data_IF_711707086401
#
_entry.id   IF_711707086401
#
_cell.length_a   1.000
_cell.length_b   1.000
_cell.length_c   1.000
_cell.angle_alpha   90.00
_cell.angle_beta   90.00
_cell.angle_gamma   90.00
#
_symmetry.space_group_name_H-M   'P 1'
#
loop_
_entity.id
_entity.type
_entity.pdbx_description
1 polymer ?
#
# COMPACT_ATOMS: atom_id res chain seq x y z
N UNK A 1 -4.56 -21.97 -6.53
CA UNK A 1 -2.75 -21.79 -5.97
C UNK A 1 -1.71 -21.33 -7.20
N UNK A 2 -2.21 -22.40 -8.71
CA UNK A 2 -1.60 -22.12 -9.50
C UNK A 2 -1.76 -20.83 -10.50
N UNK A 3 -2.79 -20.40 -10.55
CA UNK A 3 -3.51 -19.35 -11.47
C UNK A 3 -3.01 -17.89 -10.47
N UNK A 4 -3.43 -17.89 -9.28
CA UNK A 4 -2.20 -16.78 -8.17
C UNK A 4 -1.24 -16.75 -8.53
N UNK A 5 -0.03 -17.42 -8.81
CA UNK A 5 1.12 -17.65 -9.19
C UNK A 5 1.59 -16.89 -10.68
N UNK A 6 0.68 -17.36 -11.26
CA UNK A 6 0.45 -17.06 -12.91
C UNK A 6 0.47 -15.15 -12.90
N UNK A 7 -0.30 -14.37 -11.87
CA UNK A 7 -0.64 -13.51 -12.29
C UNK A 7 0.02 -12.28 -11.03
N UNK A 8 1.05 -13.22 -10.28
CA UNK A 8 2.02 -12.15 -9.20
C UNK A 8 3.58 -12.42 -9.70
N UNK A 9 3.74 -12.66 -10.74
CA UNK A 9 5.56 -12.98 -10.94
C UNK A 9 5.81 -11.71 -11.30
N UNK A 10 5.19 -9.93 -11.29
CA UNK A 10 5.94 -9.02 -11.37
C UNK A 10 6.23 -8.45 -10.10
N UNK A 11 5.72 -9.14 -9.11
CA UNK A 11 5.78 -8.58 -7.50
C UNK A 11 8.05 -9.29 -7.37
N UNK A 12 8.25 -10.01 -7.70
CA UNK A 12 9.62 -10.86 -7.18
C UNK A 12 10.31 -9.72 -7.93
N UNK A 13 10.66 -9.30 -9.24
CA UNK A 13 11.63 -8.09 -9.66
C UNK A 13 11.23 -6.60 -8.95
N UNK A 14 10.03 -6.49 -8.31
CA UNK A 14 9.33 -5.62 -7.88
C UNK A 14 10.05 -5.14 -6.45
N UNK A 15 10.21 -6.13 -5.70
CA UNK A 15 10.63 -6.51 -4.49
C UNK A 15 11.80 -6.13 -4.31
N UNK A 16 12.75 -6.89 -5.67
CA UNK A 16 14.22 -6.65 -5.69
C UNK A 16 14.56 -5.00 -6.13
N UNK A 17 14.04 -4.34 -7.15
CA UNK A 17 13.63 -3.01 -6.80
C UNK A 17 13.63 -1.97 -5.75
N UNK A 18 12.73 -2.36 -4.89
CA UNK A 18 12.85 -1.51 -3.94
C UNK A 18 13.74 -2.37 -2.96
N UNK A 19 14.33 -3.42 -2.92
CA UNK A 19 15.81 -3.61 -2.21
C UNK A 19 16.60 -3.00 -2.25
N UNK A 20 16.88 -2.47 -3.88
CA UNK A 20 17.98 -2.01 -4.35
C UNK A 20 17.69 -0.30 -3.62
N UNK A 21 16.44 0.14 -3.86
CA UNK A 21 16.34 1.76 -3.17
C UNK A 21 16.39 1.97 -1.63
N UNK A 22 15.87 1.03 -1.13
CA UNK A 22 16.06 1.09 0.50
C UNK A 22 18.01 0.99 0.86
N UNK A 23 18.68 -0.03 -0.18
CA UNK A 23 20.26 0.17 -0.29
C UNK A 23 20.75 1.16 -0.24
N UNK A 24 20.56 2.10 -1.63
CA UNK A 24 20.89 3.29 -1.65
C UNK A 24 20.77 4.37 -0.32
N UNK A 25 19.23 4.14 0.17
CA UNK A 25 19.22 5.14 0.91
C UNK A 25 19.70 4.65 2.01
N UNK A 26 19.93 3.36 3.02
CA UNK A 26 20.41 2.83 3.86
C UNK A 26 22.16 3.28 3.83
N UNK A 27 22.97 2.99 2.32
CA UNK A 27 24.18 3.37 2.16
C UNK A 27 24.48 4.14 1.57
N UNK A 28 24.42 5.54 1.45
CA UNK A 28 24.53 6.77 0.79
C UNK A 28 25.66 6.64 -0.04
N UNK A 29 26.83 6.29 -0.14
CA UNK A 29 28.01 5.53 -0.80
C UNK A 29 27.86 4.30 -1.96
N UNK A 30 27.15 3.63 -1.82
CA UNK A 30 26.02 3.20 -2.76
C UNK A 30 25.70 3.48 -3.83
N UNK A 31 25.38 5.05 -3.66
CA UNK A 31 24.43 5.74 -4.90
C UNK A 31 25.04 5.95 -6.11
N UNK A 32 26.43 6.61 -5.76
CA UNK A 32 27.36 6.54 -6.94
C UNK A 32 28.12 5.57 -7.28
N UNK A 33 27.47 4.28 -6.82
CA UNK A 33 27.35 3.07 -7.67
C UNK A 33 27.25 2.61 -9.06
N UNK A 34 27.93 2.38 -10.01
CA UNK A 34 27.08 2.26 -11.66
C UNK A 34 26.66 1.12 -11.73
N UNK A 35 27.06 0.11 -11.12
CA UNK A 35 26.20 -1.07 -11.11
C UNK A 35 24.86 -1.17 -10.45
N UNK A 36 24.91 -0.54 -9.06
CA UNK A 36 23.43 -0.62 -8.74
C UNK A 36 22.50 0.09 -9.68
N UNK A 37 22.83 1.48 -10.06
CA UNK A 37 22.06 2.55 -10.90
C UNK A 37 21.90 1.56 -12.28
N UNK A 38 22.33 1.17 -12.89
CA UNK A 38 22.54 0.55 -13.96
C UNK A 38 21.14 -0.84 -13.33
N UNK A 39 21.50 -1.86 -12.98
CA UNK A 39 20.97 -2.48 -12.35
C UNK A 39 19.38 -1.89 -12.29
N UNK A 40 19.22 -0.98 -11.54
CA UNK A 40 17.46 -0.78 -11.16
C UNK A 40 16.91 -0.43 -12.72
N UNK A 41 17.83 0.03 -13.50
CA UNK A 41 17.11 0.93 -14.56
C UNK A 41 17.12 -0.49 -15.59
N UNK A 42 17.76 -1.65 -15.67
CA UNK A 42 17.92 -2.84 -16.62
C UNK A 42 16.71 -3.64 -15.48
N UNK A 43 16.36 -3.31 -14.67
CA UNK A 43 15.00 -4.11 -13.96
C UNK A 43 13.78 -3.74 -14.19
N UNK A 44 13.82 -2.84 -15.01
CA UNK A 44 12.59 -1.58 -15.30
C UNK A 44 11.88 -2.38 -16.46
N UNK A 45 12.32 -2.96 -17.62
CA UNK A 45 11.65 -3.60 -18.61
C UNK A 45 11.39 -4.90 -18.29
N UNK A 46 12.39 -5.45 -17.51
CA UNK A 46 12.00 -7.01 -16.93
C UNK A 46 10.37 -7.12 -15.98
N UNK A 47 10.57 -6.01 -15.39
CA UNK A 47 9.40 -5.68 -14.11
C UNK A 47 8.37 -5.78 -14.95
N UNK A 48 8.21 -4.37 -16.13
CA UNK A 48 7.18 -3.98 -16.73
C UNK A 48 6.65 -5.23 -18.04
N UNK A 49 7.60 -6.12 -18.37
CA UNK A 49 7.57 -7.28 -18.99
C UNK A 49 6.61 -8.79 -18.36
N UNK A 50 7.09 -8.44 -17.48
CA UNK A 50 6.51 -9.52 -16.06
C UNK A 50 4.79 -9.20 -16.04
N UNK A 51 4.64 -7.91 -15.42
CA UNK A 51 3.36 -6.73 -15.05
C UNK A 51 2.53 -7.26 -16.45
N UNK A 52 2.91 -6.75 -17.48
CA UNK A 52 1.89 -7.29 -19.10
C UNK A 52 1.55 -8.85 -19.12
N UNK A 53 2.46 -9.54 -19.03
CA UNK A 53 2.35 -10.42 -18.68
C UNK A 53 0.90 -11.32 -17.82
N UNK A 54 1.75 -10.82 -16.48
CA UNK A 54 0.84 -10.89 -15.04
C UNK A 54 -0.74 -10.41 -15.73
N UNK A 55 -1.10 -9.28 -16.22
CA UNK A 55 -2.42 -8.48 -16.38
C UNK A 55 -2.43 -9.46 -17.63
N UNK A 56 -2.13 -9.94 -18.40
CA UNK A 56 -2.59 -11.01 -19.85
C UNK A 56 -3.33 -12.39 -18.97
N UNK A 57 -2.72 -12.90 -18.48
CA UNK A 57 -2.84 -13.98 -17.32
C UNK A 57 -4.13 -13.72 -16.94
N UNK A 58 -4.66 -12.61 -15.82
CA UNK A 58 -5.25 -12.05 -15.37
C UNK A 58 -6.74 -11.94 -16.16
N UNK A 59 -6.62 -11.40 -17.44
CA UNK A 59 -7.89 -10.74 -18.32
C UNK A 59 -8.14 -12.49 -19.17
N UNK A 60 -7.43 -13.71 -18.96
CA UNK A 60 -7.88 -15.19 -19.59
C UNK A 60 -8.22 -15.99 -18.44
N UNK A 61 -8.35 -15.43 -17.20
CA UNK A 61 -7.85 -16.34 -16.04
C UNK A 61 -9.83 -16.58 -15.82
N UNK A 62 -10.20 -17.36 -14.76
CA UNK A 62 -11.34 -18.03 -14.47
C UNK A 62 -12.21 -17.35 -13.59
N UNK A 63 -11.07 -16.70 -12.60
CA UNK A 63 -11.60 -15.05 -11.67
C UNK A 63 -12.97 -14.59 -12.07
N UNK A 64 -13.68 -14.14 -10.78
CA UNK A 64 -15.00 -13.71 -10.83
C UNK A 64 -14.00 -11.95 -11.66
N UNK A 65 -15.51 -11.32 -12.21
CA UNK A 65 -14.54 -10.22 -12.86
C UNK A 65 -14.66 -8.94 -11.45
N UNK A 66 -15.16 -8.95 -10.40
CA UNK A 66 -14.97 -8.23 -9.48
C UNK A 66 -13.05 -8.58 -8.89
N UNK A 67 -12.56 -9.81 -8.63
CA UNK A 67 -11.41 -10.25 -8.60
C UNK A 67 -10.27 -9.77 -9.54
N UNK A 68 -11.05 -9.87 -10.83
CA UNK A 68 -10.08 -9.33 -12.07
C UNK A 68 -9.80 -7.22 -12.07
N UNK A 69 -11.24 -6.90 -11.57
CA UNK A 69 -10.97 -5.34 -11.18
C UNK A 69 -10.17 -5.10 -10.43
N UNK A 70 -10.20 -5.37 -9.50
CA UNK A 70 -9.48 -5.39 -7.91
C UNK A 70 -8.50 -5.10 -8.55
N UNK A 71 -7.66 -6.96 -9.22
CA UNK A 71 -6.53 -7.08 -9.51
C UNK A 71 -5.50 -6.11 -10.24
N UNK A 72 -6.56 -5.61 -11.75
CA UNK A 72 -6.03 -4.86 -12.68
C UNK A 72 -5.87 -3.55 -11.99
N UNK A 73 -6.78 -2.97 -11.31
CA UNK A 73 -6.40 -1.70 -10.15
C UNK A 73 -5.09 -1.70 -9.64
N UNK A 74 -5.36 -2.58 -8.92
CA UNK A 74 -3.49 -2.84 -7.89
C UNK A 74 -2.23 -2.93 -8.88
N UNK A 75 -2.59 -3.29 -10.09
CA UNK A 75 -1.63 -4.09 -10.89
C UNK A 75 -0.86 -2.31 -11.51
N UNK A 76 -2.10 -1.75 -12.44
CA UNK A 76 -2.41 -0.36 -12.60
C UNK A 76 -1.27 0.38 -11.62
N UNK A 77 -1.51 0.29 -10.23
CA UNK A 77 -0.53 1.25 -9.46
C UNK A 77 0.69 0.37 -9.58
N UNK A 78 0.75 -0.83 -9.32
CA UNK A 78 2.33 -1.63 -9.45
C UNK A 78 3.30 -0.83 -10.42
N UNK A 79 2.56 -0.35 -11.81
CA UNK A 79 3.24 0.12 -13.27
C UNK A 79 3.73 1.38 -12.48
N UNK A 80 2.87 2.39 -11.83
CA UNK A 80 3.81 3.46 -11.34
C UNK A 80 4.64 3.36 -10.07
N UNK A 81 4.56 2.32 -9.38
CA UNK A 81 5.68 1.86 -8.11
C UNK A 81 6.25 1.47 -8.72
N UNK A 82 6.63 0.72 -9.63
CA UNK A 82 7.85 0.03 -10.52
C UNK A 82 8.86 1.40 -11.35
N UNK A 83 8.02 2.20 -11.62
CA UNK A 83 8.24 3.58 -12.41
C UNK A 83 9.13 4.21 -11.20
N UNK A 84 8.55 4.64 -10.36
CA UNK A 84 9.24 5.50 -8.92
C UNK A 84 9.92 4.67 -8.49
N UNK A 85 10.14 3.67 -7.78
CA UNK A 85 11.32 2.85 -7.48
C UNK A 85 12.19 2.85 -8.23
N UNK A 86 12.59 3.06 -9.36
CA UNK A 86 13.41 2.83 -10.63
C UNK A 86 14.22 4.78 -10.53
N UNK A 87 13.14 5.41 -10.34
CA UNK A 87 13.76 6.72 -10.87
C UNK A 87 13.86 7.73 -9.47
N UNK A 88 13.44 7.61 -8.41
CA UNK A 88 13.64 7.73 -7.47
C UNK A 88 14.93 7.50 -6.92
N UNK A 89 14.99 9.35 -6.02
CA UNK A 89 16.80 9.21 -6.26
C UNK A 89 16.39 10.10 -4.17
N UNK A 90 17.41 9.77 -3.15
CA UNK A 90 18.00 10.07 -2.20
C UNK A 90 17.65 11.92 -2.60
N UNK A 91 16.76 13.15 -1.35
CA UNK A 91 17.20 13.87 -1.85
C UNK A 91 18.56 14.34 -1.33
N UNK A 92 19.26 14.91 -2.55
CA UNK A 92 20.87 15.20 -1.83
C UNK A 92 20.21 16.39 -0.69
N UNK A 93 20.61 16.35 0.65
CA UNK A 93 20.86 17.78 1.52
C UNK A 93 22.37 18.67 1.05
N UNK A 94 21.31 19.69 0.61
CA UNK A 94 22.55 20.84 0.27
C UNK A 94 22.76 21.03 1.27
N UNK A 95 24.41 20.34 1.58
CA UNK A 95 25.33 20.92 2.56
C UNK A 95 25.41 22.20 3.17
N UNK A 96 24.80 21.95 4.53
CA UNK A 96 24.48 22.87 5.61
C UNK A 96 26.38 22.53 6.18
N UNK A 97 27.57 23.52 5.81
CA UNK A 97 28.72 23.80 6.35
C UNK A 97 28.55 24.48 7.90
N UNK A 98 28.82 23.68 9.15
CA UNK A 98 29.83 24.06 9.48
C UNK A 98 30.19 23.05 10.65
N UNK A 99 31.14 23.06 11.08
CA UNK A 99 31.64 22.27 12.71
C UNK A 99 32.32 20.77 13.07
N UNK A 100 33.04 21.16 13.27
CA UNK A 100 33.42 19.77 13.74
C UNK A 100 33.33 19.07 14.98
N UNK A 101 33.39 17.89 15.16
CA UNK A 101 34.30 17.49 16.34
C UNK A 101 34.38 15.58 16.27
N UNK A 102 35.43 15.15 16.04
CA UNK A 102 36.34 13.96 16.46
C UNK A 102 35.71 13.46 17.41
N UNK A 103 35.51 12.09 17.36
CA UNK A 103 35.85 11.06 18.33
C UNK A 103 35.34 9.62 17.63
N UNK A 104 36.35 9.11 17.86
CA UNK A 104 37.00 7.23 17.85
C UNK A 104 36.13 6.60 18.27
N UNK A 105 35.33 5.75 18.11
CA UNK A 105 34.99 4.48 19.18
C UNK A 105 34.85 3.47 18.49
N UNK A 106 35.85 2.16 18.11
CA UNK A 106 36.05 0.79 17.64
C UNK A 106 35.64 0.10 18.65
N UNK A 107 34.45 -0.49 18.38
CA UNK A 107 33.65 -1.68 18.66
C UNK A 107 32.65 -1.99 19.07
N UNK A 108 31.52 -2.14 17.70
CA UNK A 108 30.10 -2.38 18.09
C UNK A 108 30.01 -2.78 16.98
N UNK A 109 30.15 -4.34 16.42
CA UNK A 109 29.91 -4.91 14.91
C UNK A 109 29.32 -6.16 15.10
N UNK A 110 28.47 -6.16 16.06
CA UNK A 110 27.70 -7.90 16.15
C UNK A 110 26.07 -7.50 16.68
N UNK A 111 25.50 -6.83 17.46
CA UNK A 111 24.21 -6.79 17.54
C UNK A 111 23.27 -5.64 16.75
N UNK A 112 23.98 -4.59 16.20
CA UNK A 112 23.37 -3.99 15.05
C UNK A 112 22.99 -4.98 13.56
N UNK A 113 23.70 -5.45 13.49
CA UNK A 113 23.38 -6.51 11.90
C UNK A 113 22.17 -6.81 12.22
N UNK A 114 21.50 -7.79 12.92
CA UNK A 114 20.00 -8.44 13.24
C UNK A 114 18.91 -7.49 13.08
N UNK A 115 18.86 -6.38 13.45
CA UNK A 115 18.19 -5.51 13.98
C UNK A 115 18.24 -4.49 12.18
N UNK A 116 19.03 -4.58 11.86
CA UNK A 116 18.89 -3.99 10.31
C UNK A 116 17.86 -5.34 9.36
N UNK A 117 18.37 -6.29 9.50
CA UNK A 117 17.93 -7.45 8.54
C UNK A 117 16.59 -7.28 8.31
N UNK A 118 15.50 -7.40 9.43
CA UNK A 118 14.30 -7.61 9.99
C UNK A 118 13.37 -6.26 9.46
N UNK A 119 14.15 -5.33 10.07
CA UNK A 119 13.68 -3.67 9.59
C UNK A 119 13.56 -3.26 8.05
N UNK A 120 15.35 -4.33 7.39
CA UNK A 120 15.15 -3.56 6.22
C UNK A 120 14.53 -5.05 5.40
N UNK A 121 13.75 -6.16 5.55
CA UNK A 121 12.91 -6.90 5.21
C UNK A 121 11.58 -6.01 5.23
N UNK A 122 11.06 -5.88 6.50
CA UNK A 122 10.16 -4.64 6.60
C UNK A 122 9.62 -3.64 5.64
N UNK A 123 11.10 -3.15 5.45
CA UNK A 123 11.14 -1.71 4.79
C UNK A 123 10.86 -2.40 3.47
N UNK A 124 12.10 -2.74 3.06
CA UNK A 124 11.77 -2.97 1.67
C UNK A 124 10.46 -3.95 1.20
N UNK A 125 9.27 -4.55 1.99
CA UNK A 125 8.12 -4.94 1.76
C UNK A 125 7.43 -3.65 1.84
N UNK A 126 7.01 -2.71 2.91
CA UNK A 126 6.31 -1.26 2.45
C UNK A 126 6.76 -0.53 1.39
N UNK A 127 8.17 -0.30 1.04
CA UNK A 127 8.60 0.56 -0.59
C UNK A 127 7.57 -0.56 -1.28
N UNK A 128 7.56 -1.42 -1.55
CA UNK A 128 7.35 -2.33 -2.73
C UNK A 128 5.71 -2.14 -2.87
N UNK A 129 4.86 -1.99 -1.21
CA UNK A 129 3.43 -2.02 -1.33
C UNK A 129 2.72 -1.40 -0.81
N UNK A 130 3.00 -0.42 0.48
CA UNK A 130 2.34 0.50 1.12
C UNK A 130 2.61 2.03 0.52
N UNK A 131 1.88 2.55 1.10
CA UNK A 131 1.45 3.98 0.04
C UNK A 131 2.78 4.71 -0.20
N UNK A 132 4.08 4.74 0.14
CA UNK A 132 4.87 6.00 -0.50
C UNK A 132 5.78 4.92 -0.92
N UNK A 133 6.67 5.09 -1.61
CA UNK A 133 7.99 4.88 -2.14
C UNK A 133 9.01 5.49 -1.52
N UNK A 134 9.11 6.37 -0.37
CA UNK A 134 9.65 7.33 0.12
C UNK A 134 10.07 6.78 1.35
N UNK A 135 11.45 6.53 1.46
CA UNK A 135 12.25 5.28 2.78
C UNK A 135 11.99 6.40 3.66
N UNK A 136 11.86 7.44 3.82
CA UNK A 136 11.75 8.68 4.74
C UNK A 136 10.48 8.26 5.54
N UNK A 137 9.50 7.96 4.85
CA UNK A 137 8.58 7.82 5.46
C UNK A 137 7.96 6.32 6.37
N UNK A 138 9.03 5.41 6.58
CA UNK A 138 9.78 4.27 7.16
C UNK A 138 7.97 4.00 8.69
N UNK A 139 7.69 3.39 8.38
CA UNK A 139 6.20 2.98 9.67
C UNK A 139 7.66 2.11 10.28
N UNK A 140 8.24 2.92 11.53
CA UNK A 140 9.19 2.15 12.58
C UNK A 140 8.10 1.24 13.11
N UNK A 141 9.46 0.39 12.84
CA UNK A 141 8.99 -0.65 14.17
C UNK A 141 9.33 -0.58 15.50
N UNK A 142 8.28 0.44 16.39
CA UNK A 142 9.17 1.01 17.38
C UNK A 142 8.52 0.00 17.91
N UNK A 143 9.48 -0.15 19.28
CA UNK A 143 8.96 -0.84 20.39
C UNK A 143 7.79 0.06 20.82
N UNK A 144 6.97 -0.86 21.53
CA UNK A 144 5.43 -0.21 22.03
C UNK A 144 5.99 0.09 23.74
N UNK A 145 6.47 0.83 24.58
CA UNK A 145 6.33 1.13 25.95
C UNK A 145 4.67 -0.01 26.77
N UNK A 146 5.32 -1.02 27.18
CA UNK A 146 3.90 -1.98 27.80
C UNK A 146 3.00 -2.86 26.79
N UNK A 147 3.50 -3.56 25.80
CA UNK A 147 2.73 -3.77 25.11
C UNK A 147 2.27 -5.37 25.64
N UNK A 148 1.15 -5.35 25.98
CA UNK A 148 0.74 -6.60 26.93
C UNK A 148 -0.17 -7.57 26.24
N UNK A 149 -0.64 -8.28 26.69
CA UNK A 149 -1.89 -9.37 25.83
C UNK A 149 -2.72 -8.28 25.87
N UNK A 150 -3.22 -7.54 26.78
CA UNK A 150 -4.81 -6.50 26.46
C UNK A 150 -4.67 -5.85 25.30
N UNK A 151 -3.16 -5.05 24.67
CA UNK A 151 -3.23 -3.98 24.11
C UNK A 151 -3.55 -5.19 22.25
N UNK A 152 -2.94 -6.34 22.41
CA UNK A 152 -2.94 -7.39 21.27
C UNK A 152 -4.70 -7.84 20.91
N UNK A 153 -4.93 -7.78 22.20
CA UNK A 153 -6.53 -8.22 21.77
C UNK A 153 -8.03 -6.86 21.33
N UNK A 154 -7.16 -6.06 22.11
CA UNK A 154 -7.51 -4.80 21.29
C UNK A 154 -7.29 -5.01 19.52
N UNK A 155 -6.61 -4.76 19.66
CA UNK A 155 -5.82 -4.86 18.03
C UNK A 155 -7.07 -5.98 17.35
N UNK A 156 -6.60 -7.48 17.76
CA UNK A 156 -7.41 -8.49 17.65
C UNK A 156 -8.99 -7.86 17.71
N UNK A 157 -9.60 -7.64 18.48
CA UNK A 157 -11.20 -7.25 18.41
C UNK A 157 -11.59 -6.09 17.58
N UNK A 158 -11.01 -5.08 17.08
CA UNK A 158 -10.85 -4.17 16.22
C UNK A 158 -10.67 -4.60 14.76
N UNK A 159 -10.03 -5.59 14.55
CA UNK A 159 -9.65 -6.39 13.25
C UNK A 159 -11.13 -7.33 13.40
N UNK A 160 -11.05 -7.82 14.07
CA UNK A 160 -12.57 -8.88 13.70
C UNK A 160 -13.80 -7.94 13.33
N UNK A 161 -14.24 -6.82 14.50
CA UNK A 161 -15.28 -5.92 14.63
C UNK A 161 -15.26 -5.45 12.92
N UNK A 162 -13.82 -5.11 12.33
CA UNK A 162 -14.07 -4.53 11.14
C UNK A 162 -14.26 -5.52 9.71
N UNK A 163 -13.81 -6.65 10.31
CA UNK A 163 -14.30 -7.75 9.39
C UNK A 163 -15.52 -8.33 9.50
N UNK A 164 -16.36 -8.24 10.25
CA UNK A 164 -17.84 -8.44 10.45
C UNK A 164 -18.53 -7.18 9.40
N UNK A 165 -18.08 -5.94 10.50
CA UNK A 165 -18.96 -4.63 9.44
C UNK A 165 -18.68 -5.25 7.77
N UNK A 166 -17.49 -4.90 7.49
CA UNK A 166 -17.58 -5.49 5.73
C UNK A 166 -17.75 -6.61 5.65
N UNK A 167 -18.50 -7.92 6.10
CA UNK A 167 -18.92 -8.76 6.07
C UNK A 167 -20.76 -8.54 5.66
N UNK A 168 -21.09 -7.56 6.52
CA UNK A 168 -22.36 -6.97 6.65
C UNK A 168 -22.45 -5.93 5.29
N UNK A 169 -21.62 -5.14 5.42
CA UNK A 169 -22.16 -3.93 4.09
C UNK A 169 -21.93 -4.74 2.67
N UNK A 170 -20.86 -5.80 2.71
CA UNK A 170 -21.00 -6.75 1.69
C UNK A 170 -22.57 -7.25 0.82
N UNK A 171 -23.04 -8.24 2.16
CA UNK A 171 -24.29 -9.11 1.46
C UNK A 171 -25.36 -7.67 1.81
N UNK A 172 -25.32 -6.73 2.27
CA UNK A 172 -26.59 -5.81 1.65
C UNK A 172 -26.05 -5.11 0.84
N UNK A 173 -24.90 -4.64 0.05
CA UNK A 173 -24.34 -4.37 -1.20
C UNK A 173 -24.64 -5.59 -2.00
N UNK A 174 -24.37 -6.54 -2.17
CA UNK A 174 -25.17 -7.60 -3.01
C UNK A 174 -26.40 -7.67 -3.12
N UNK A 175 -27.31 -7.70 -1.80
CA UNK A 175 -28.84 -8.12 -2.36
C UNK A 175 -29.22 -6.69 -2.91
N UNK A 176 -28.47 -5.32 -2.69
CA UNK A 176 -29.48 -4.32 -3.24
C UNK A 176 -28.78 -4.20 -5.26
N UNK A 177 -27.66 -4.44 -5.38
CA UNK A 177 -27.53 -5.16 -6.84
C UNK A 177 -27.94 -6.08 -7.39
N UNK A 178 -28.08 -7.03 -6.58
CA UNK A 178 -29.17 -8.38 -7.04
C UNK A 178 -30.35 -7.73 -7.64
N UNK A 179 -31.05 -6.89 -6.41
CA UNK A 179 -32.34 -6.42 -6.45
C UNK A 179 -32.52 -5.47 -7.65
N UNK A 180 -31.54 -4.55 -7.75
CA UNK A 180 -31.73 -3.45 -9.21
C UNK A 180 -31.49 -4.34 -10.52
N UNK A 181 -30.96 -5.62 -10.70
CA UNK A 181 -31.12 -6.27 -11.95
C UNK A 181 -31.76 -7.30 -12.36
N UNK A 182 -32.78 -7.58 -11.18
CA UNK A 182 -33.88 -8.50 -11.27
C UNK A 182 -35.26 -7.84 -11.74
N UNK A 183 -35.35 -7.25 -13.01
CA UNK A 183 -36.42 -6.89 -13.56
C UNK A 183 -38.10 -7.97 -12.83
N UNK A 184 -37.74 -9.07 -12.57
CA UNK A 184 -39.10 -9.62 -12.33
C UNK A 184 -39.45 -9.14 -10.92
N UNK A 185 -39.00 -8.93 -10.16
CA UNK A 185 -39.01 -8.40 -8.57
C UNK A 185 -39.73 -7.02 -9.03
N UNK A 186 -39.47 -6.13 -9.64
CA UNK A 186 -39.19 -4.85 -9.36
C UNK A 186 -40.81 -4.14 -10.03
N UNK A 187 -41.69 -4.85 -10.64
CA UNK A 187 -42.77 -5.02 -11.41
C UNK A 187 -44.18 -4.61 -10.50
N UNK A 188 -44.07 -4.90 -8.83
CA UNK A 188 -45.12 -5.56 -8.12
C UNK A 188 -45.13 -4.94 -7.27
N UNK A 189 -44.08 -3.53 -6.43
CA UNK A 189 -43.93 -3.06 -5.54
C UNK A 189 -43.99 -1.40 -5.60
N UNK A 190 -44.31 -0.52 -5.09
CA UNK A 190 -44.07 1.10 -5.53
C UNK A 190 -42.68 1.23 -5.09
N UNK A 191 -41.75 0.74 -4.11
CA UNK A 191 -40.81 0.67 -3.51
C UNK A 191 -39.86 0.45 -4.41
N UNK A 192 -39.86 -0.44 -5.26
CA UNK A 192 -38.94 -0.49 -6.57
C UNK A 192 -39.07 0.39 -7.71
N UNK A 193 -39.82 0.95 -7.74
CA UNK A 193 -39.78 1.91 -9.12
C UNK A 193 -38.28 2.87 -8.73
N UNK A 194 -38.62 3.59 -7.22
CA UNK A 194 -37.25 3.97 -6.94
C UNK A 194 -36.26 3.68 -7.56
N UNK A 195 -36.11 2.41 -7.34
CA UNK A 195 -34.82 1.40 -7.80
C UNK A 195 -34.85 1.50 -8.89
N UNK A 196 -35.64 1.28 -10.13
CA UNK A 196 -35.65 1.39 -11.47
C UNK A 196 -35.69 2.68 -11.84
N UNK A 197 -35.76 3.98 -11.01
CA UNK A 197 -35.06 5.24 -11.64
C UNK A 197 -33.78 5.52 -10.96
N UNK A 198 -33.23 4.95 -10.20
CA UNK A 198 -31.36 4.98 -9.59
C UNK A 198 -30.39 3.82 -9.78
N UNK A 199 -31.03 2.86 -10.70
CA UNK A 199 -30.54 1.91 -10.80
C UNK A 199 -29.28 1.94 -11.34
N UNK A 200 -28.63 2.72 -12.54
CA UNK A 200 -27.39 3.69 -12.67
C UNK A 200 -26.67 3.61 -11.06
N UNK A 201 -27.09 4.76 -10.11
CA UNK A 201 -26.28 5.13 -9.23
C UNK A 201 -26.42 3.93 -8.03
N UNK A 202 -27.31 3.15 -8.08
CA UNK A 202 -27.50 1.84 -7.31
C UNK A 202 -26.22 1.18 -7.74
N UNK A 203 -26.49 0.85 -9.18
CA UNK A 203 -25.20 0.18 -9.29
C UNK A 203 -23.75 0.57 -9.20
N UNK A 204 -23.18 2.08 -9.63
CA UNK A 204 -21.79 2.80 -8.87
C UNK A 204 -21.60 2.13 -7.64
N UNK A 205 -23.14 2.64 -6.95
CA UNK A 205 -22.67 2.58 -5.30
C UNK A 205 -22.24 0.96 -4.96
N UNK A 206 -23.03 0.11 -5.53
CA UNK A 206 -22.56 -1.27 -5.01
C UNK A 206 -21.24 -2.06 -5.55
N UNK A 207 -20.42 -1.42 -6.66
CA UNK A 207 -19.54 -1.37 -7.32
C UNK A 207 -18.54 -0.73 -5.87
N UNK A 208 -18.70 0.11 -5.32
CA UNK A 208 -18.16 1.46 -4.92
C UNK A 208 -17.42 0.79 -3.72
N UNK A 209 -18.47 0.04 -2.98
CA UNK A 209 -18.54 -1.02 -1.94
C UNK A 209 -17.71 -2.40 -2.35
N UNK A 210 -18.27 -3.23 -3.18
CA UNK A 210 -16.70 -4.17 -3.12
C UNK A 210 -15.42 -3.89 -3.81
N UNK A 211 -15.36 -2.78 -4.66
CA UNK A 211 -14.25 -2.51 -4.87
C UNK A 211 -13.76 -1.93 -3.21
N UNK A 212 -14.30 -1.51 -2.48
CA UNK A 212 -13.23 -1.06 -1.01
C UNK A 212 -13.60 -1.98 0.02
N UNK A 213 -14.68 -3.07 -0.05
CA UNK A 213 -14.10 -4.37 0.87
C UNK A 213 -13.00 -5.12 0.23
N UNK A 214 -13.26 -5.18 -1.06
CA UNK A 214 -12.00 -6.24 -1.40
C UNK A 214 -10.91 -5.64 -1.25
N UNK A 215 -10.72 -4.42 -1.13
CA UNK A 215 -8.90 -3.75 -0.52
C UNK A 215 -8.69 -3.94 0.94
N UNK A 216 -9.93 -3.51 2.09
CA UNK A 216 -10.31 -3.51 3.08
C UNK A 216 -10.00 -4.74 3.63
N UNK A 217 -10.49 -6.13 3.58
CA UNK A 217 -10.36 -7.34 3.79
C UNK A 217 -9.23 -7.88 3.91
N UNK A 218 -8.41 -7.97 2.41
CA UNK A 218 -7.04 -8.59 2.65
C UNK A 218 -6.12 -7.64 3.69
N UNK A 219 -6.03 -6.56 3.97
CA UNK A 219 -5.68 -5.73 5.08
C UNK A 219 -5.99 -6.33 6.55
N UNK A 220 -7.33 -6.93 6.90
CA UNK A 220 -7.80 -7.05 7.64
C UNK A 220 -6.76 -8.61 8.47
N UNK A 221 -7.46 -9.73 6.71
CA UNK A 221 -6.59 -10.75 6.98
C UNK A 221 -5.23 -10.45 6.99
N UNK A 222 -4.07 -9.77 6.67
CA UNK A 222 -2.89 -9.52 7.49
C UNK A 222 -2.52 -9.22 8.82
N UNK A 223 -3.48 -8.88 9.38
CA UNK A 223 -3.58 -7.79 10.48
C UNK A 223 -3.63 -9.30 11.37
N UNK A 224 -4.86 -9.89 11.09
CA UNK A 224 -5.00 -11.30 11.85
C UNK A 224 -3.76 -12.15 11.55
N UNK A 225 -3.10 -12.06 10.51
CA UNK A 225 -1.61 -13.19 10.37
C UNK A 225 -0.64 -12.39 11.21
N UNK A 226 -0.34 -11.49 11.55
CA UNK A 226 1.09 -11.10 12.44
C UNK A 226 0.27 -11.13 13.29
N UNK A 227 -0.86 -10.90 14.52
CA UNK A 227 -1.57 -11.06 15.91
C UNK A 227 -1.36 -12.89 15.68
N UNK A 228 -1.60 -13.66 14.58
CA UNK A 228 -1.32 -14.73 14.73
C UNK A 228 0.15 -15.05 15.36
N UNK A 229 1.23 -14.79 14.34
CA UNK A 229 2.22 -14.66 14.31
C UNK A 229 3.12 -14.13 15.84
N UNK A 230 2.45 -13.26 16.32
CA UNK A 230 3.11 -12.41 17.36
C UNK A 230 2.73 -13.24 18.63
N UNK A 231 1.22 -13.90 18.45
CA UNK A 231 0.94 -14.98 19.65
C UNK A 231 1.56 -16.33 19.60
N UNK A 232 2.09 -17.08 18.67
CA UNK A 232 3.04 -17.90 18.17
C UNK A 232 4.41 -17.61 18.86
N UNK A 233 4.79 -16.63 18.56
CA UNK A 233 6.06 -15.98 18.77
C UNK A 233 6.05 -16.22 20.49
N UNK A 234 5.37 -15.94 21.24
CA UNK A 234 5.51 -15.82 22.71
C UNK A 234 4.86 -16.85 23.17
N UNK A 235 4.47 -17.86 22.46
CA UNK A 235 4.45 -19.25 22.97
C UNK A 235 5.36 -20.07 23.11
N UNK A 236 6.44 -19.45 22.04
CA UNK A 236 7.50 -20.25 21.39
C UNK A 236 8.54 -19.99 21.69
N UNK A 237 8.48 -18.23 22.29
CA UNK A 237 9.46 -17.78 23.04
C UNK A 237 9.63 -18.44 24.82
N UNK A 238 8.65 -19.31 24.88
CA UNK A 238 8.76 -20.08 26.37
C UNK A 238 9.37 -21.30 26.32
N UNK A 239 9.38 -21.89 24.94
CA UNK A 239 9.62 -23.69 24.68
C UNK A 239 11.14 -23.43 24.01
N UNK A 240 11.36 -22.31 24.05
CA UNK A 240 12.54 -22.54 22.95
C UNK A 240 13.83 -22.00 24.04
N UNK A 241 15.01 -22.82 23.69
CA UNK A 241 16.28 -22.55 24.48
C UNK A 241 17.07 -22.08 24.05
N UNK A 242 16.82 -21.62 22.61
CA UNK A 242 18.29 -20.93 22.04
C UNK A 242 18.17 -18.97 22.23
N UNK A 243 19.06 -19.06 23.00
CA UNK A 243 18.88 -17.78 23.66
C UNK A 243 18.91 -16.54 22.27
N UNK A 244 19.42 -16.31 21.37
CA UNK A 244 19.37 -15.97 20.11
C UNK A 244 18.29 -16.04 19.16
N UNK A 245 17.54 -16.89 19.09
CA UNK A 245 15.78 -17.16 18.65
C UNK A 245 15.15 -16.17 20.08
N UNK A 246 15.21 -16.52 21.15
CA UNK A 246 14.61 -15.79 22.30
C UNK A 246 14.49 -14.77 22.22
N UNK A 247 15.84 -14.41 22.32
CA UNK A 247 16.04 -12.58 21.81
C UNK A 247 15.37 -11.80 20.89
N UNK A 248 15.50 -12.53 19.61
CA UNK A 248 14.45 -12.29 18.44
C UNK A 248 12.86 -12.18 18.70
N UNK A 249 12.26 -13.37 19.25
CA UNK A 249 11.05 -13.29 19.68
C UNK A 249 10.58 -12.59 20.86
N UNK A 250 11.53 -12.15 21.67
CA UNK A 250 10.86 -10.92 22.70
C UNK A 250 11.09 -9.78 21.97
N UNK A 251 12.19 -9.49 21.36
CA UNK A 251 11.75 -8.24 20.11
C UNK A 251 10.37 -8.02 19.54
N UNK A 252 9.94 -9.28 18.87
CA UNK A 252 8.98 -9.48 18.07
C UNK A 252 7.58 -9.01 19.06
N UNK A 253 7.73 -9.60 20.01
CA UNK A 253 6.79 -9.30 20.97
C UNK A 253 7.10 -8.23 22.33
N UNK A 254 7.58 -7.24 21.76
CA UNK A 254 6.78 -5.82 22.23
C UNK A 254 7.27 -4.82 20.76
N UNK A 255 6.63 -5.05 19.64
CA UNK A 255 5.93 -4.61 18.35
C UNK A 255 4.83 -4.05 18.54
N UNK A 256 4.67 -3.33 18.68
CA UNK A 256 3.11 -2.40 18.38
C UNK A 256 2.55 -2.56 16.93
N UNK A 257 1.62 -3.76 17.41
CA UNK A 257 0.53 -3.77 16.10
C UNK A 257 0.15 -2.68 15.30
N UNK A 258 -0.77 -2.33 16.55
CA UNK A 258 -1.71 -1.21 15.57
C UNK A 258 -1.09 -0.33 15.55
N UNK A 259 0.48 0.28 15.71
CA UNK A 259 1.56 0.95 14.75
C UNK A 259 2.09 0.17 13.48
N UNK A 260 2.55 -0.85 13.75
CA UNK A 260 2.99 -1.16 12.47
C UNK A 260 2.19 -1.37 11.44
N UNK A 261 1.18 -1.89 12.23
CA UNK A 261 0.07 -2.83 11.18
C UNK A 261 -1.24 -2.04 10.82
N UNK A 262 -1.70 -0.65 10.45
CA UNK A 262 -2.68 -0.04 10.13
C UNK A 262 -3.62 -0.21 9.39
N UNK A 263 -4.95 -0.40 9.80
CA UNK A 263 -6.03 -0.68 8.68
C UNK A 263 -5.57 0.38 7.65
N UNK A 264 -5.85 -0.06 6.51
CA UNK A 264 -5.81 0.34 5.34
C UNK A 264 -6.42 1.59 5.04
N UNK A 265 -8.15 1.42 5.57
CA UNK A 265 -9.03 2.15 5.65
C UNK A 265 -8.87 2.45 7.24
N UNK A 266 -8.01 3.94 7.18
CA UNK A 266 -8.20 4.59 8.73
C UNK A 266 -9.48 5.10 9.00
N UNK A 267 -10.15 5.59 7.98
CA UNK A 267 -11.93 5.99 7.99
C UNK A 267 -12.30 5.39 7.22
N UNK A 268 -13.55 4.95 7.91
CA UNK A 268 -14.89 4.43 6.87
C UNK A 268 -15.22 5.58 5.84
N UNK A 269 -15.48 5.02 4.27
CA UNK A 269 -15.61 5.90 3.03
C UNK A 269 -16.81 6.27 3.05
N UNK A 270 -17.82 5.64 3.67
CA UNK A 270 -19.61 5.55 4.06
C UNK A 270 -19.64 6.44 5.78
N UNK A 271 -18.64 7.08 6.29
CA UNK A 271 -18.54 8.19 7.40
C UNK A 271 -18.42 9.48 6.40
N UNK A 272 -18.12 9.73 5.51
CA UNK A 272 -17.33 11.48 4.80
C UNK A 272 -18.81 12.36 4.30
N UNK A 273 -18.41 13.43 4.81
CA UNK A 273 -19.55 14.25 4.77
C UNK A 273 -19.62 14.80 3.18
N UNK A 274 -18.55 15.03 2.61
CA UNK A 274 -19.15 15.48 1.46
C UNK A 274 -17.97 14.44 0.61
N UNK A 275 -17.87 14.90 -1.14
CA UNK A 275 -17.16 14.06 -1.87
C UNK A 275 -15.82 14.23 -1.90
N UNK A 276 -15.34 15.82 -1.75
CA UNK A 276 -13.89 16.23 -1.39
C UNK A 276 -13.57 15.38 -0.16
N UNK A 277 -14.22 15.10 0.92
CA UNK A 277 -13.58 14.53 2.35
C UNK A 277 -13.82 12.94 2.34
N UNK A 278 -14.67 12.34 1.46
CA UNK A 278 -14.61 11.18 0.86
C UNK A 278 -13.37 11.06 0.07
N UNK A 279 -12.77 11.44 -1.02
CA UNK A 279 -11.72 11.80 -2.05
C UNK A 279 -10.33 11.09 -0.93
N UNK A 280 -10.55 12.46 -0.64
CA UNK A 280 -8.78 12.97 0.27
C UNK A 280 -8.90 12.35 1.66
N UNK A 281 -9.90 11.95 2.38
CA UNK A 281 -9.31 11.20 3.89
C UNK A 281 -9.92 10.03 3.96
N UNK A 282 -10.79 9.20 3.16
CA UNK A 282 -11.62 8.33 3.27
C UNK A 282 -11.34 7.17 2.61
N UNK A 283 -10.84 7.63 1.00
CA UNK A 283 -10.97 7.10 0.05
C UNK A 283 -9.27 6.64 -0.41
N UNK A 284 -8.38 7.86 -1.30
CA UNK A 284 -7.22 7.92 -1.18
C UNK A 284 -6.35 7.77 -0.21
N UNK A 285 -6.78 7.63 1.12
CA UNK A 285 -5.33 8.12 2.23
C UNK A 285 -4.58 7.04 1.52
N UNK A 286 -4.62 5.63 1.87
CA UNK A 286 -3.85 4.75 0.88
C UNK A 286 -3.04 4.95 0.06
N UNK A 287 -3.34 5.44 -1.40
CA UNK A 287 -2.61 5.91 -2.78
C UNK A 287 -2.51 7.43 -2.72
N UNK A 288 -2.63 7.89 -1.69
CA UNK A 288 -2.81 9.65 -1.83
C UNK A 288 -0.85 9.51 -2.15
N UNK A 289 -0.12 8.97 -1.25
CA UNK A 289 0.93 9.28 -1.53
C UNK A 289 1.62 9.42 -3.19
N UNK A 290 1.29 8.18 -3.48
CA UNK A 290 1.16 7.33 -5.16
C UNK A 290 1.07 8.36 -5.82
N UNK A 291 -0.43 9.02 -5.71
CA UNK A 291 -0.92 10.25 -6.66
C UNK A 291 0.10 11.49 -6.70
N UNK A 292 0.24 11.62 -5.45
CA UNK A 292 1.23 12.68 -5.04
C UNK A 292 2.45 12.55 -5.91
N UNK A 293 3.52 11.40 -5.74
CA UNK A 293 4.46 11.31 -5.83
C UNK A 293 4.81 10.59 -7.36
N UNK A 294 3.94 10.08 -8.34
CA UNK A 294 3.49 9.67 -10.03
C UNK A 294 2.48 10.66 -10.21
N UNK A 295 1.88 11.69 -10.07
CA UNK A 295 1.00 12.79 -10.97
C UNK A 295 1.12 13.53 -10.25
N UNK A 296 1.51 14.39 -8.80
CA UNK A 296 1.44 15.52 -8.54
C UNK A 296 2.97 16.19 -8.75
N UNK A 297 3.57 15.87 -8.01
CA UNK A 297 5.03 15.71 -8.57
C UNK A 297 5.28 16.25 -9.39
N UNK A 298 5.67 15.38 -10.40
CA UNK A 298 6.32 15.38 -11.80
C UNK A 298 5.79 16.86 -12.54
N UNK A 299 4.29 16.64 -12.61
CA UNK A 299 3.60 17.87 -13.32
C UNK A 299 4.29 19.17 -12.15
N UNK A 300 4.25 19.41 -11.26
CA UNK A 300 4.71 20.29 -10.65
C UNK A 300 6.03 20.60 -10.99
N UNK A 301 6.84 19.90 -11.04
CA UNK A 301 7.92 20.25 -11.81
C UNK A 301 8.53 20.61 -12.55
N UNK A 302 7.60 19.64 -13.43
CA UNK A 302 7.92 20.40 -15.18
C UNK A 302 7.59 21.58 -15.16
N UNK A 303 6.20 22.30 -15.06
CA UNK A 303 5.89 23.30 -14.57
C UNK A 303 6.75 24.62 -13.72
N UNK A 304 7.66 24.12 -12.64
CA UNK A 304 8.52 24.91 -12.22
C UNK A 304 9.54 25.20 -12.76
N UNK A 305 10.24 24.23 -12.96
CA UNK A 305 11.77 24.41 -13.25
C UNK A 305 11.52 24.40 -14.85
N UNK A 306 10.41 24.14 -15.63
CA UNK A 306 10.96 23.75 -17.21
C UNK A 306 10.57 25.29 -17.68
N UNK A 307 9.24 25.25 -16.82
CA UNK A 307 8.07 26.52 -17.48
C UNK A 307 8.38 27.55 -16.43
N UNK A 308 9.25 27.55 -15.38
CA UNK A 308 9.68 29.13 -15.08
C UNK A 308 8.13 29.59 -14.21
N UNK A 309 7.33 28.39 -14.07
CA UNK A 309 5.59 28.99 -12.98
C UNK A 309 6.14 29.06 -11.65
N UNK A 310 5.45 30.54 -11.02
CA UNK A 310 5.75 30.06 -9.31
C UNK A 310 5.07 29.14 -8.90
N UNK A 311 5.82 28.45 -7.98
CA UNK A 311 4.95 27.31 -6.84
C UNK A 311 3.71 27.61 -6.57
N UNK A 312 3.62 28.51 -6.00
CA UNK A 312 3.02 29.31 -5.41
C UNK A 312 1.60 29.53 -6.39
N UNK A 313 1.62 29.27 -7.18
CA UNK A 313 0.43 29.73 -8.43
C UNK A 313 -0.86 28.77 -8.42
N UNK A 314 -1.89 29.43 -8.29
CA UNK A 314 -3.00 28.73 -8.69
C UNK A 314 -3.14 27.29 -9.75
N UNK A 315 -2.55 27.92 -11.18
CA UNK A 315 -2.67 26.60 -11.93
C UNK A 315 -1.64 26.21 -11.86
N UNK A 316 -0.68 26.35 -11.06
CA UNK A 316 0.63 25.14 -11.12
C UNK A 316 -0.34 23.89 -10.17
N UNK A 317 -0.80 24.55 -8.82
CA UNK A 317 -1.55 23.71 -7.40
C UNK A 317 -2.76 22.87 -8.68
N UNK A 318 -3.21 23.52 -9.38
CA UNK A 318 -4.75 23.12 -10.45
C UNK A 318 -4.11 21.77 -11.24
N UNK A 319 -2.71 22.13 -12.00
CA UNK A 319 -2.29 20.91 -12.45
C UNK A 319 -1.75 19.99 -12.09
N UNK A 320 -0.96 20.06 -11.13
CA UNK A 320 -0.47 19.17 -9.96
C UNK A 320 -1.89 18.24 -9.29
N UNK A 321 -2.89 18.91 -9.38
CA UNK A 321 -4.22 17.68 -9.05
C UNK A 321 -4.80 17.76 -10.23
N UNK A 322 -4.56 17.74 -11.32
CA UNK A 322 -4.82 16.52 -12.95
C UNK A 322 -4.15 16.06 -13.03
N UNK A 323 -3.02 16.30 -12.74
CA UNK A 323 -1.51 14.69 -12.43
C UNK A 323 -2.11 13.63 -12.01
N UNK A 324 -2.66 14.02 -10.70
CA UNK A 324 -3.35 12.96 -9.27
C UNK A 324 -4.61 12.44 -9.88
N UNK A 325 -5.09 12.61 -10.95
CA UNK A 325 -6.74 12.66 -11.79
C UNK A 325 -6.09 11.36 -13.10
N UNK A 326 -5.24 12.18 -13.38
CA UNK A 326 -4.71 11.32 -14.75
C UNK A 326 -4.22 9.97 -14.40
N UNK A 327 -3.06 9.65 -13.10
CA UNK A 327 -2.69 8.97 -12.80
C UNK A 327 -3.63 7.72 -12.09
N UNK A 328 -4.72 8.35 -11.29
CA UNK A 328 -5.96 7.91 -11.02
C UNK A 328 -6.67 6.69 -12.50
N UNK A 329 -7.17 7.81 -13.53
CA UNK A 329 -7.31 7.28 -14.37
C UNK A 329 -6.65 6.16 -15.34
N UNK A 330 -5.75 6.27 -15.38
CA UNK A 330 -4.87 5.23 -15.47
C UNK A 330 -4.87 3.73 -15.18
N UNK A 331 -4.77 4.28 -13.49
CA UNK A 331 -5.32 2.50 -12.53
C UNK A 331 -6.68 2.48 -13.00
N UNK A 332 -7.68 3.09 -13.12
CA UNK A 332 -9.06 2.38 -13.29
C UNK A 332 -9.11 1.76 -14.64
N UNK A 333 -8.31 2.39 -15.38
CA UNK A 333 -8.76 1.73 -17.45
C UNK A 333 -7.69 0.28 -16.94
N UNK A 334 -6.70 0.24 -16.20
CA UNK A 334 -6.01 -1.10 -16.40
C UNK A 334 -6.68 -1.83 -15.40
N UNK A 335 -7.59 -1.93 -14.80
CA UNK A 335 -8.88 -2.72 -14.03
C UNK A 335 -9.70 -3.08 -14.86
N UNK A 336 -10.39 -2.22 -15.97
CA UNK A 336 -11.79 -2.64 -16.80
C UNK A 336 -11.10 -3.74 -17.69
#
# INVERSE_FOLDING_TARGET
>A
MMEWIKVTTHVAPMLIQAGLLNLVWTHPDQFQNPTIRWARLALLPLSFSFLLSDLWNLKNSQLSIFIKTNLGCTWGGHAFRIALLTFQQPVSEKQSKDSPSDEKSTSKVSEDDRQSALQNLTSIFLLAFAGSTNPSTKASLLPGFNQGIHEDLIFFLGTLRRMIFLNFSSVAALMVWKLSNDESIILNQPIFVLIRNYKSEIRAFSWGMFVWIGIDLPGCLHRLSMFALKVTSRLLSKVVSDPKISKTLERFNQVDLSQAFPFIFKKSPLGASSVTDFWSRHWHEMLKDLFVEAGVTPVTYFLVSFLGFQLTSKFVRISGIMGAFAVSAVIHEVGE
#
